data_IF_078535151349
#
_entry.id   IF_078535151349
#
_cell.length_a   1.000
_cell.length_b   1.000
_cell.length_c   1.000
_cell.angle_alpha   90.00
_cell.angle_beta   90.00
_cell.angle_gamma   90.00
#
_symmetry.space_group_name_H-M   'P 1'
#
loop_
_entity.id
_entity.type
_entity.pdbx_description
1 polymer ?
#
# COMPACT_ATOMS: atom_id res chain seq x y z
N UNK A 1 -30.42 -57.20 5.42
CA UNK A 1 -29.53 -57.53 4.65
C UNK A 1 -28.68 -56.49 4.17
N UNK A 2 -28.03 -55.58 4.88
CA UNK A 2 -26.54 -55.58 4.55
C UNK A 2 -26.00 -55.13 3.15
N UNK A 3 -25.24 -53.81 3.30
CA UNK A 3 -23.66 -53.10 2.50
C UNK A 3 -23.96 -53.11 0.59
N UNK A 4 -23.46 -51.57 0.30
CA UNK A 4 -22.85 -51.00 1.03
C UNK A 4 -22.57 -49.31 0.58
N UNK A 5 -22.54 -48.65 1.45
CA UNK A 5 -21.84 -47.37 1.26
C UNK A 5 -20.43 -47.34 0.90
N UNK A 6 -20.44 -47.06 -0.49
CA UNK A 6 -19.25 -46.20 -0.91
C UNK A 6 -19.77 -45.60 -2.28
N UNK A 7 -19.87 -44.02 -2.58
CA UNK A 7 -18.54 -43.45 -2.42
C UNK A 7 -19.19 -41.48 -1.70
N UNK A 8 -18.76 -41.72 -0.86
CA UNK A 8 -17.77 -40.45 -0.15
C UNK A 8 -17.45 -39.92 -1.28
N UNK A 9 -17.60 -38.48 -0.79
CA UNK A 9 -16.53 -37.56 -1.55
C UNK A 9 -15.63 -38.04 -2.84
N UNK A 10 -16.67 -37.38 -3.46
CA UNK A 10 -15.66 -37.20 -4.88
C UNK A 10 -15.85 -35.63 -4.96
N UNK A 11 -14.43 -34.86 -4.69
CA UNK A 11 -13.98 -33.53 -5.18
C UNK A 11 -14.75 -32.40 -5.20
N UNK A 12 -15.02 -32.52 -4.17
CA UNK A 12 -15.28 -30.75 -3.77
C UNK A 12 -14.03 -30.12 -3.24
N UNK A 13 -12.91 -30.60 -3.82
CA UNK A 13 -11.43 -30.15 -3.78
C UNK A 13 -11.41 -29.89 -5.25
N UNK A 14 -11.83 -29.55 -6.14
CA UNK A 14 -10.95 -28.86 -7.19
C UNK A 14 -10.20 -27.51 -6.55
N UNK A 15 -9.11 -27.68 -6.11
CA UNK A 15 -7.76 -26.89 -5.45
C UNK A 15 -7.61 -26.45 -6.80
N UNK A 16 -8.77 -24.92 -6.93
CA UNK A 16 -8.35 -24.31 -8.43
C UNK A 16 -7.06 -23.90 -9.47
N UNK A 17 -7.14 -25.49 -9.76
CA UNK A 17 -6.05 -25.47 -10.90
C UNK A 17 -5.96 -24.44 -11.86
N UNK A 18 -4.70 -23.41 -11.05
CA UNK A 18 -4.50 -22.04 -12.00
C UNK A 18 -4.42 -21.95 -13.39
N UNK A 19 -5.28 -22.08 -14.04
CA UNK A 19 -5.46 -22.46 -15.48
C UNK A 19 -4.22 -21.98 -16.25
N UNK A 20 -3.11 -23.12 -16.87
CA UNK A 20 -1.81 -22.67 -17.28
C UNK A 20 -1.87 -22.10 -18.53
N UNK A 21 -1.71 -20.61 -18.89
CA UNK A 21 -1.43 -20.40 -20.09
C UNK A 21 -0.45 -20.52 -21.43
N UNK A 22 -1.17 -21.24 -22.13
CA UNK A 22 -0.86 -22.20 -23.17
C UNK A 22 -0.53 -21.46 -24.84
N UNK A 23 -1.50 -20.64 -24.79
CA UNK A 23 -1.17 -19.87 -25.94
C UNK A 23 -0.47 -18.56 -25.76
N UNK A 24 0.21 -18.17 -27.18
CA UNK A 24 1.42 -17.28 -27.20
C UNK A 24 0.97 -16.07 -27.99
N UNK A 25 1.75 -14.98 -27.51
CA UNK A 25 0.64 -13.63 -28.07
C UNK A 25 2.33 -13.19 -28.76
N UNK A 26 2.15 -12.98 -30.42
CA UNK A 26 3.84 -12.58 -30.69
C UNK A 26 3.08 -10.94 -31.12
N UNK A 27 4.41 -10.16 -31.17
CA UNK A 27 4.33 -8.72 -31.67
C UNK A 27 5.70 -8.43 -32.60
N UNK A 28 5.91 -8.00 -33.62
CA UNK A 28 7.31 -7.69 -34.58
C UNK A 28 7.47 -6.38 -33.81
N UNK A 29 8.60 -6.05 -32.96
CA UNK A 29 9.15 -5.03 -32.36
C UNK A 29 10.60 -4.60 -33.13
N UNK A 30 10.74 -2.90 -32.98
CA UNK A 30 12.10 -2.59 -33.29
C UNK A 30 12.89 -3.05 -31.85
N UNK A 31 14.46 -2.68 -31.86
CA UNK A 31 15.63 -2.83 -31.10
C UNK A 31 15.02 -2.12 -29.69
N UNK A 32 14.73 -0.73 -30.29
CA UNK A 32 13.93 0.41 -29.57
C UNK A 32 13.27 0.66 -28.63
N UNK A 33 11.73 -0.12 -28.92
CA UNK A 33 10.97 -0.61 -28.37
C UNK A 33 10.74 -2.05 -27.61
N UNK A 34 11.67 -2.70 -27.93
CA UNK A 34 11.89 -3.96 -26.85
C UNK A 34 12.72 -3.19 -26.04
N UNK A 35 13.82 -2.60 -25.93
CA UNK A 35 14.06 -1.79 -24.52
C UNK A 35 14.05 -1.15 -23.97
N UNK A 36 12.41 -0.41 -24.41
CA UNK A 36 12.29 0.53 -23.63
C UNK A 36 11.16 -0.07 -22.83
N UNK A 37 10.29 -1.36 -23.31
CA UNK A 37 9.03 -2.38 -22.74
C UNK A 37 10.37 -3.42 -21.91
N UNK A 38 11.39 -3.55 -21.89
CA UNK A 38 12.31 -4.29 -20.83
C UNK A 38 12.52 -3.25 -19.68
N UNK A 39 13.32 -1.83 -19.91
CA UNK A 39 13.25 -0.86 -18.86
C UNK A 39 11.74 -0.54 -17.63
N UNK A 40 10.51 -0.36 -18.61
CA UNK A 40 9.49 -0.25 -17.73
C UNK A 40 9.24 -2.00 -17.09
N UNK A 41 8.85 -2.68 -17.54
CA UNK A 41 8.71 -4.08 -16.90
C UNK A 41 9.28 -3.86 -15.63
N UNK A 42 11.17 -3.88 -15.28
CA UNK A 42 11.98 -3.69 -14.94
C UNK A 42 11.36 -3.12 -13.92
N UNK A 43 11.06 -1.88 -13.90
CA UNK A 43 10.79 -0.54 -13.20
C UNK A 43 9.50 -0.98 -12.68
N UNK A 44 8.74 -1.38 -12.79
CA UNK A 44 7.59 -2.42 -12.29
C UNK A 44 7.67 -3.48 -11.89
N UNK A 45 9.04 -4.10 -11.56
CA UNK A 45 9.24 -5.07 -11.28
C UNK A 45 8.67 -6.73 -11.36
N UNK A 46 8.49 -6.45 -12.47
CA UNK A 46 7.57 -7.25 -13.52
C UNK A 46 8.62 -8.61 -14.69
N UNK A 47 8.56 -9.54 -15.05
CA UNK A 47 9.27 -9.96 -16.37
C UNK A 47 8.52 -9.18 -17.49
N UNK A 48 9.21 -9.53 -18.61
CA UNK A 48 8.43 -8.81 -20.24
C UNK A 48 7.35 -9.05 -20.34
N UNK A 49 7.56 -10.67 -19.97
CA UNK A 49 6.16 -11.03 -20.75
C UNK A 49 5.06 -11.29 -19.69
N UNK A 50 5.10 -10.87 -18.19
CA UNK A 50 3.84 -10.51 -17.30
C UNK A 50 3.87 -8.68 -17.60
N UNK A 51 4.49 -8.14 -18.42
CA UNK A 51 4.16 -6.78 -17.93
C UNK A 51 3.09 -6.57 -19.34
N UNK A 52 4.36 -7.07 -20.46
CA UNK A 52 3.13 -6.73 -22.16
C UNK A 52 1.76 -7.50 -21.73
N UNK A 53 1.41 -9.09 -20.89
CA UNK A 53 0.12 -9.57 -20.94
C UNK A 53 -0.72 -8.54 -19.91
N UNK A 54 -0.44 -8.22 -18.88
CA UNK A 54 -0.77 -7.05 -18.17
C UNK A 54 -1.39 -5.85 -18.86
N UNK A 55 -0.55 -5.31 -19.65
CA UNK A 55 -0.58 -4.03 -20.51
C UNK A 55 -1.86 -4.47 -21.70
N UNK A 56 -1.68 -5.06 -22.35
CA UNK A 56 -2.73 -5.79 -23.46
C UNK A 56 -3.80 -6.30 -23.22
N UNK A 57 -4.40 -6.21 -21.51
CA UNK A 57 -5.61 -6.84 -20.80
C UNK A 57 -6.01 -5.31 -20.39
N UNK A 58 -5.49 -4.14 -20.47
CA UNK A 58 -5.67 -3.10 -20.27
C UNK A 58 -5.65 -2.66 -18.73
N UNK A 59 -4.85 -3.63 -18.38
CA UNK A 59 -3.98 -2.95 -16.92
C UNK A 59 -3.00 -2.36 -17.01
N UNK A 60 -2.37 -0.96 -16.03
CA UNK A 60 -1.48 -0.34 -15.91
C UNK A 60 -0.69 -0.30 -14.41
N UNK A 61 0.51 -1.85 -14.75
CA UNK A 61 1.27 -2.09 -14.65
C UNK A 61 2.09 -0.67 -13.64
N UNK A 62 2.09 -0.74 -12.64
CA UNK A 62 2.94 0.90 -11.73
C UNK A 62 4.32 0.67 -11.25
N UNK A 63 5.20 1.72 -11.55
CA UNK A 63 6.61 1.39 -10.82
C UNK A 63 6.25 1.36 -9.32
N UNK A 64 7.41 0.13 -8.97
CA UNK A 64 7.52 0.03 -7.38
C UNK A 64 8.19 1.06 -6.96
N UNK A 65 7.85 1.10 -5.85
CA UNK A 65 8.60 2.49 -4.90
C UNK A 65 9.85 1.65 -4.74
N UNK A 66 10.49 3.03 -4.50
CA UNK A 66 11.99 2.81 -4.33
C UNK A 66 12.43 2.21 -2.66
N UNK A 67 13.37 1.93 -2.20
CA UNK A 67 13.21 1.64 -0.60
C UNK A 67 13.07 3.04 0.14
N UNK A 68 13.44 4.03 -0.39
CA UNK A 68 12.86 5.53 -0.08
C UNK A 68 11.80 5.90 -0.06
N UNK A 69 11.36 5.82 -0.76
CA UNK A 69 10.09 6.11 -1.22
C UNK A 69 8.90 5.13 -0.02
N UNK A 70 9.35 3.91 0.19
CA UNK A 70 8.40 3.03 1.27
C UNK A 70 9.04 3.32 2.48
N UNK A 71 9.78 3.87 3.04
CA UNK A 71 10.20 4.05 4.46
C UNK A 71 9.25 5.27 4.45
N UNK A 72 9.34 6.43 3.97
CA UNK A 72 8.48 7.67 3.47
C UNK A 72 7.24 7.40 4.07
N UNK A 73 6.45 6.22 3.09
CA UNK A 73 5.05 5.79 3.35
C UNK A 73 4.82 5.35 4.43
N UNK A 74 5.63 4.43 5.05
CA UNK A 74 5.88 4.02 6.17
C UNK A 74 5.58 5.11 7.66
N UNK A 75 6.77 5.75 7.29
CA UNK A 75 6.66 7.06 8.21
C UNK A 75 5.41 8.12 8.55
N UNK A 76 5.05 8.04 7.24
CA UNK A 76 3.24 9.10 6.77
C UNK A 76 2.76 8.44 7.53
N UNK A 77 2.49 6.73 7.73
CA UNK A 77 1.50 5.92 8.07
C UNK A 77 1.61 6.00 9.18
N UNK A 78 2.19 5.96 10.31
CA UNK A 78 3.16 5.66 11.41
C UNK A 78 2.37 7.11 12.09
N UNK A 79 2.69 8.24 11.34
CA UNK A 79 2.42 9.90 12.13
C UNK A 79 1.09 9.73 11.85
N UNK A 80 0.34 9.60 10.67
CA UNK A 80 -1.09 9.54 10.79
C UNK A 80 -1.84 8.87 12.54
N UNK A 81 -0.80 7.20 12.25
CA UNK A 81 -1.46 6.73 13.62
C UNK A 81 -1.65 7.38 14.79
N UNK A 82 -0.42 7.82 15.24
CA UNK A 82 -0.10 8.97 16.01
C UNK A 82 -1.23 9.76 16.45
N UNK A 83 -1.06 10.63 15.37
CA UNK A 83 -2.35 12.03 15.65
C UNK A 83 -3.62 11.02 15.73
N UNK A 84 -4.40 9.86 15.08
CA UNK A 84 -5.83 9.12 15.35
C UNK A 84 -5.49 8.74 16.95
N UNK A 85 -4.68 8.56 17.45
CA UNK A 85 -4.49 8.53 18.99
C UNK A 85 -4.37 9.56 19.63
N UNK A 86 -3.89 10.54 19.50
CA UNK A 86 -3.83 11.86 20.35
C UNK A 86 -5.55 12.22 20.20
N UNK A 87 -6.20 12.29 18.99
CA UNK A 87 -7.52 12.98 18.61
C UNK A 87 -8.55 11.82 19.68
N UNK A 88 -8.27 10.67 19.50
CA UNK A 88 -8.78 9.51 21.01
C UNK A 88 -8.36 9.72 22.06
N UNK A 89 -7.46 10.14 22.57
CA UNK A 89 -7.26 10.82 23.95
C UNK A 89 -7.67 11.71 24.09
N UNK A 90 -7.57 12.95 24.11
CA UNK A 90 -7.80 13.82 23.77
C UNK A 90 -9.91 13.71 24.06
N UNK A 91 -10.32 13.29 23.00
CA UNK A 91 -11.87 13.32 22.86
C UNK A 91 -12.58 12.61 24.30
N UNK A 92 -11.82 11.45 24.42
CA UNK A 92 -11.68 10.50 25.65
C UNK A 92 -11.62 11.18 26.77
N UNK A 93 -11.34 12.57 27.00
CA UNK A 93 -11.43 13.48 28.43
C UNK A 93 -12.54 13.94 28.77
N UNK A 94 -13.56 14.30 29.79
CA UNK A 94 -14.29 14.10 30.00
C UNK A 94 -14.28 15.75 29.56
N UNK A 95 -15.20 16.64 29.10
CA UNK A 95 -16.02 18.01 28.81
C UNK A 95 -15.06 19.17 29.98
N UNK A 96 -15.42 18.74 31.39
CA UNK A 96 -15.14 19.82 31.92
C UNK A 96 -13.33 19.45 32.84
N UNK A 97 -12.86 18.49 32.48
CA UNK A 97 -11.46 17.94 33.06
C UNK A 97 -10.75 18.33 31.38
N UNK A 98 -11.40 18.42 30.18
CA UNK A 98 -10.92 19.21 28.83
C UNK A 98 -10.58 20.57 29.12
N UNK A 99 -11.40 21.28 30.04
CA UNK A 99 -11.36 22.51 30.33
C UNK A 99 -10.18 22.95 31.12
N UNK A 100 -10.10 22.57 32.44
CA UNK A 100 -8.64 22.54 33.33
C UNK A 100 -7.56 22.12 32.43
N UNK A 101 -7.53 21.22 31.56
CA UNK A 101 -6.01 20.83 30.86
C UNK A 101 -5.75 22.15 29.95
N UNK A 102 -6.74 22.44 28.99
CA UNK A 102 -6.67 23.56 27.99
C UNK A 102 -6.63 24.88 28.72
N UNK A 103 -6.96 25.08 29.77
CA UNK A 103 -7.09 26.65 30.14
C UNK A 103 -5.34 26.82 30.95
N UNK A 104 -4.92 25.88 31.12
CA UNK A 104 -3.41 26.02 31.21
C UNK A 104 -2.45 26.96 30.22
N UNK A 105 -2.48 28.09 30.13
CA UNK A 105 -1.69 28.37 28.20
C UNK A 105 -0.65 28.02 28.11
N UNK A 106 0.31 27.78 29.44
CA UNK A 106 1.89 26.86 29.32
C UNK A 106 1.94 25.94 29.16
N UNK A 107 0.57 25.25 29.07
CA UNK A 107 0.33 23.62 29.01
C UNK A 107 0.31 23.24 27.34
N UNK A 108 -1.02 24.47 27.06
CA UNK A 108 -1.04 25.01 25.37
C UNK A 108 -0.12 25.37 24.45
N UNK A 109 0.48 26.10 24.92
CA UNK A 109 2.16 26.88 24.14
C UNK A 109 2.75 25.56 23.81
N UNK A 110 3.36 24.95 24.78
CA UNK A 110 4.18 23.73 24.56
C UNK A 110 3.40 22.21 23.81
N UNK A 111 1.95 22.33 23.77
CA UNK A 111 1.06 21.95 22.91
C UNK A 111 1.28 21.84 21.38
N UNK A 112 1.21 23.35 20.89
CA UNK A 112 1.53 23.74 20.20
C UNK A 112 2.68 23.98 19.61
N UNK A 113 3.54 24.07 20.06
CA UNK A 113 5.35 23.86 20.05
C UNK A 113 5.60 22.10 19.10
N UNK A 114 4.74 21.36 20.32
CA UNK A 114 4.64 20.10 19.95
C UNK A 114 4.18 19.56 18.04
N UNK A 115 2.84 20.05 18.66
CA UNK A 115 1.85 20.13 17.00
C UNK A 115 2.88 20.53 15.62
N UNK A 116 3.66 21.69 15.74
CA UNK A 116 4.08 22.36 15.12
C UNK A 116 5.36 21.07 14.23
N UNK A 117 6.11 20.82 15.44
CA UNK A 117 7.14 20.09 14.85
C UNK A 117 6.57 18.58 14.40
N UNK A 118 5.15 18.29 14.38
CA UNK A 118 4.62 17.54 13.65
C UNK A 118 4.40 17.86 11.58
N UNK A 119 3.73 18.99 12.52
CA UNK A 119 3.82 19.73 10.47
C UNK A 119 5.13 19.59 9.90
N UNK A 120 6.21 20.46 10.76
CA UNK A 120 6.83 20.52 10.02
C UNK A 120 7.61 19.08 9.71
N UNK A 121 7.55 17.86 10.02
CA UNK A 121 8.00 16.21 9.79
C UNK A 121 7.02 16.39 8.61
N UNK A 122 5.85 16.44 8.73
CA UNK A 122 4.75 16.27 7.24
C UNK A 122 5.17 17.09 6.04
N UNK A 123 5.49 18.14 6.35
CA UNK A 123 5.91 18.75 5.42
C UNK A 123 7.34 18.20 4.71
N UNK A 124 8.49 18.14 5.39
CA UNK A 124 9.25 17.44 5.01
C UNK A 124 8.86 16.15 4.30
N UNK A 125 8.22 15.08 4.80
CA UNK A 125 7.82 13.84 4.08
C UNK A 125 7.54 14.20 2.76
N UNK A 126 6.33 15.05 2.70
CA UNK A 126 5.58 15.55 1.92
C UNK A 126 6.45 16.41 1.06
N UNK A 127 7.28 16.77 0.65
CA UNK A 127 8.68 17.43 0.01
C UNK A 127 9.53 16.45 -0.42
N UNK A 128 9.69 15.42 0.29
CA UNK A 128 10.45 13.97 0.32
C UNK A 128 9.60 13.08 -0.96
N UNK A 129 8.27 13.15 -1.40
CA UNK A 129 7.73 12.65 -2.23
C UNK A 129 7.73 13.61 -3.39
N UNK A 130 7.67 14.95 -3.16
CA UNK A 130 7.41 15.86 -4.54
C UNK A 130 8.97 16.36 -4.82
N UNK A 131 10.13 15.92 -4.29
CA UNK A 131 11.41 16.03 -5.35
C UNK A 131 11.85 14.66 -5.98
#
# INVERSE_FOLDING_TARGET
MKKDNSDKEKDEEDDKKKQRRILRLEARVTDKEYTQAAELAKSCGLSMSDYVRRTALGQHPRQRLTDREVEALCSLSDARGDLIRIVAAVKSIQADRRAVYFSDTRFVEQWMKAATNLINRWNQIENYLTE
#
